data_IF_791443823735
#
_entry.id   IF_791443823735
#
_cell.length_a   1.000
_cell.length_b   1.000
_cell.length_c   1.000
_cell.angle_alpha   90.00
_cell.angle_beta   90.00
_cell.angle_gamma   90.00
#
_symmetry.space_group_name_H-M   'P 1'
#
loop_
_entity.id
_entity.type
_entity.pdbx_description
1 polymer ?
#
# COMPACT_ATOMS: atom_id res chain seq x y z
N UNK A 1 19.71 -0.42 -1.86
CA UNK A 1 18.70 0.36 -0.81
C UNK A 1 17.43 0.88 -2.31
N UNK A 2 17.78 2.22 -2.72
CA UNK A 2 17.22 2.57 -3.83
C UNK A 2 16.85 1.71 -4.96
N UNK A 3 17.48 0.98 -5.74
CA UNK A 3 17.13 0.49 -6.60
C UNK A 3 16.50 -1.25 -6.37
N UNK A 4 16.50 -1.44 -4.99
CA UNK A 4 15.72 -2.56 -4.28
C UNK A 4 14.44 -1.90 -4.40
N UNK A 5 14.26 -0.31 -4.07
CA UNK A 5 12.70 -0.09 -3.28
C UNK A 5 11.97 -0.04 -4.91
N UNK A 6 13.22 0.78 -6.11
CA UNK A 6 12.46 0.93 -7.24
C UNK A 6 12.15 -0.98 -8.30
N UNK A 7 12.78 -1.32 -7.73
CA UNK A 7 12.69 -3.40 -8.18
C UNK A 7 11.52 -3.50 -7.52
N UNK A 8 10.86 -3.35 -6.67
CA UNK A 8 10.06 -3.70 -5.72
C UNK A 8 8.90 -2.74 -5.89
N UNK A 9 8.89 -1.45 -6.41
CA UNK A 9 7.77 -0.67 -7.14
C UNK A 9 7.11 -1.17 -8.38
N UNK A 10 8.17 -1.84 -9.33
CA UNK A 10 7.94 -2.04 -10.59
C UNK A 10 6.91 -3.35 -10.21
N UNK A 11 7.70 -4.83 -9.87
CA UNK A 11 7.00 -5.73 -9.58
C UNK A 11 5.68 -5.97 -8.52
N UNK A 12 5.25 -4.20 -8.61
CA UNK A 12 3.77 -4.38 -7.20
C UNK A 12 2.87 -3.27 -7.76
N UNK A 13 2.28 -3.39 -9.07
CA UNK A 13 1.82 -2.33 -10.17
C UNK A 13 0.35 -2.43 -9.10
N UNK A 14 -0.10 -3.42 -7.97
CA UNK A 14 -1.45 -3.54 -7.21
C UNK A 14 -0.99 -4.46 -6.19
N UNK A 15 -2.19 -4.26 -5.03
CA UNK A 15 -2.09 -4.24 -3.69
C UNK A 15 -1.90 -6.18 -3.51
N UNK A 16 -2.60 -7.10 -4.35
CA UNK A 16 -2.16 -8.41 -4.27
C UNK A 16 -0.81 -8.78 -4.68
N UNK A 17 -0.36 -8.13 -5.93
CA UNK A 17 1.44 -8.76 -6.07
C UNK A 17 2.50 -7.95 -5.17
N UNK A 18 1.80 -6.58 -4.91
CA UNK A 18 2.77 -5.91 -3.49
C UNK A 18 2.92 -6.69 -2.36
N UNK A 19 1.70 -7.65 -1.97
CA UNK A 19 1.33 -8.81 -1.29
C UNK A 19 2.13 -9.76 -1.19
N UNK A 20 2.14 -10.23 -2.78
CA UNK A 20 3.33 -11.46 -2.72
C UNK A 20 4.32 -11.62 -2.59
N UNK A 21 4.80 -9.68 -2.96
CA UNK A 21 6.53 -9.75 -2.94
C UNK A 21 7.09 -9.55 -1.69
N UNK A 22 6.35 -9.23 -0.51
CA UNK A 22 6.19 -9.04 0.62
C UNK A 22 6.28 -10.60 1.44
N UNK A 23 5.11 -11.25 1.04
CA UNK A 23 5.45 -12.47 1.20
C UNK A 23 5.98 -13.29 0.83
N UNK A 24 6.90 -13.28 -0.32
CA UNK A 24 8.11 -14.14 -0.75
C UNK A 24 9.26 -13.75 -0.02
N UNK A 25 9.45 -12.41 0.00
CA UNK A 25 10.77 -12.14 0.62
C UNK A 25 10.84 -12.02 1.97
N UNK A 26 10.06 -12.38 2.95
CA UNK A 26 9.57 -12.84 4.13
C UNK A 26 10.40 -14.00 4.66
N UNK A 27 9.19 -15.28 3.47
CA UNK A 27 10.11 -16.50 3.57
C UNK A 27 11.02 -16.71 2.93
N UNK A 28 11.60 -16.15 2.03
CA UNK A 28 12.86 -15.76 1.63
C UNK A 28 14.08 -15.67 2.73
N UNK A 29 13.37 -14.87 3.82
CA UNK A 29 14.86 -14.42 4.96
C UNK A 29 13.93 -15.51 6.22
N UNK A 30 13.49 -16.76 5.74
CA UNK A 30 13.36 -17.64 6.98
C UNK A 30 11.63 -17.12 7.77
N UNK A 31 11.12 -16.62 7.48
CA UNK A 31 9.51 -16.10 8.05
C UNK A 31 8.94 -17.54 7.55
N UNK A 32 8.01 -18.22 8.46
CA UNK A 32 6.88 -19.21 8.11
C UNK A 32 5.69 -18.54 7.94
N UNK A 33 4.90 -18.67 6.85
CA UNK A 33 3.44 -19.09 6.38
C UNK A 33 2.92 -19.23 7.27
N UNK A 34 2.10 -19.34 7.97
CA UNK A 34 0.63 -19.74 8.78
C UNK A 34 -0.63 -19.31 8.22
N UNK A 35 -1.14 -20.51 8.27
CA UNK A 35 -2.40 -20.45 8.17
C UNK A 35 -3.16 -19.91 8.97
N UNK A 36 -3.96 -18.97 9.07
CA UNK A 36 -4.66 -17.87 10.96
C UNK A 36 -5.94 -19.14 10.99
N UNK A 37 -6.18 -19.97 10.70
CA UNK A 37 -7.50 -21.11 10.70
C UNK A 37 -6.68 -22.29 11.59
N UNK A 38 -5.43 -22.41 11.84
CA UNK A 38 -4.65 -23.06 12.80
C UNK A 38 -3.93 -22.56 13.94
N UNK A 39 -3.73 -23.54 14.80
CA UNK A 39 -3.57 -23.31 16.21
C UNK A 39 -1.44 -22.30 15.99
N UNK A 40 -1.25 -21.70 16.81
CA UNK A 40 0.12 -21.01 16.65
C UNK A 40 1.00 -22.11 17.16
N UNK A 41 0.61 -22.81 18.33
CA UNK A 41 1.42 -23.67 18.78
C UNK A 41 2.08 -22.94 19.77
N UNK A 42 2.90 -23.59 20.45
CA UNK A 42 4.05 -22.60 21.09
C UNK A 42 5.20 -21.74 20.68
N UNK A 43 5.48 -20.59 21.18
CA UNK A 43 5.88 -19.07 20.94
C UNK A 43 7.18 -19.63 21.43
N UNK A 44 8.36 -19.32 20.92
CA UNK A 44 9.87 -18.95 21.51
C UNK A 44 10.09 -18.02 21.01
N UNK A 45 11.33 -17.44 21.95
CA UNK A 45 12.40 -16.24 21.22
C UNK A 45 12.61 -16.63 19.73
N UNK A 46 12.78 -15.64 18.72
CA UNK A 46 13.15 -15.36 17.67
C UNK A 46 12.21 -16.26 16.52
N UNK A 47 11.33 -16.81 16.97
CA UNK A 47 9.98 -17.37 16.07
C UNK A 47 9.72 -16.51 15.18
N UNK A 48 9.86 -16.69 13.85
CA UNK A 48 9.57 -15.51 12.60
C UNK A 48 8.37 -16.87 11.66
N UNK A 49 6.94 -15.66 11.99
CA UNK A 49 5.89 -16.04 11.24
C UNK A 49 4.86 -14.66 10.49
N UNK A 50 4.54 -14.73 9.46
CA UNK A 50 3.63 -13.97 8.58
C UNK A 50 1.98 -14.78 8.59
N UNK A 51 1.44 -14.45 8.14
CA UNK A 51 -0.89 -14.41 7.94
C UNK A 51 -0.82 -13.20 6.69
N UNK A 52 -1.10 -13.72 5.80
CA UNK A 52 -2.02 -12.94 4.93
C UNK A 52 -3.33 -12.94 4.46
N UNK A 53 -3.83 -12.03 4.76
CA UNK A 53 -5.83 -11.99 4.76
C UNK A 53 -6.09 -11.72 2.90
N UNK A 54 -7.11 -12.11 2.80
CA UNK A 54 -7.38 -11.93 1.09
C UNK A 54 -6.31 -11.72 0.04
N UNK A 55 -5.05 -12.43 0.17
CA UNK A 55 -3.95 -12.23 -0.30
C UNK A 55 -3.86 -10.58 -0.82
N UNK A 56 -4.45 -9.60 0.10
CA UNK A 56 -3.89 -8.16 -0.11
C UNK A 56 -3.64 -7.45 1.05
N UNK A 57 -3.77 -8.29 2.40
CA UNK A 57 -2.91 -7.36 3.47
C UNK A 57 -1.94 -8.97 3.91
N UNK A 58 -0.81 -8.23 4.41
CA UNK A 58 0.00 -8.98 5.46
C UNK A 58 0.53 -9.07 6.93
N UNK A 59 0.71 -9.39 7.91
CA UNK A 59 1.01 -9.40 8.79
C UNK A 59 2.16 -10.17 9.18
N UNK A 60 3.19 -9.76 9.52
CA UNK A 60 4.57 -10.33 10.16
C UNK A 60 4.96 -10.41 11.78
N UNK A 61 5.37 -11.37 12.86
CA UNK A 61 5.62 -11.55 13.64
C UNK A 61 7.04 -12.11 13.68
N UNK A 62 7.89 -11.33 15.32
CA UNK A 62 9.20 -11.79 14.81
C UNK A 62 9.04 -11.89 16.91
N UNK A 63 9.24 -12.72 17.79
CA UNK A 63 8.96 -12.79 18.38
C UNK A 63 9.89 -12.60 19.24
N UNK A 64 9.74 -11.52 20.66
CA UNK A 64 11.04 -11.02 21.31
C UNK A 64 11.57 -11.88 22.36
N UNK A 65 12.59 -11.77 22.96
CA UNK A 65 13.24 -12.66 24.01
C UNK A 65 12.50 -12.71 25.27
N UNK A 66 11.31 -11.57 25.45
CA UNK A 66 10.65 -11.49 26.53
C UNK A 66 9.19 -11.48 26.33
N UNK A 67 8.41 -12.17 27.58
CA UNK A 67 6.54 -12.12 27.33
C UNK A 67 6.21 -11.12 26.64
N UNK A 68 5.60 -11.44 26.33
CA UNK A 68 4.75 -10.09 25.99
C UNK A 68 4.36 -9.04 26.70
N UNK A 69 4.09 -9.94 27.80
CA UNK A 69 3.42 -9.17 29.03
C UNK A 69 3.88 -8.00 29.56
N UNK A 70 5.83 -8.59 29.41
CA UNK A 70 6.52 -7.54 30.28
C UNK A 70 6.78 -6.71 29.21
N UNK A 71 6.96 -6.97 27.78
CA UNK A 71 7.79 -6.06 26.83
C UNK A 71 6.96 -5.28 26.04
N UNK A 72 5.34 -5.92 25.33
CA UNK A 72 4.74 -5.68 24.77
C UNK A 72 4.53 -5.45 23.41
N UNK A 73 4.58 -4.86 22.34
CA UNK A 73 4.68 -5.04 20.94
C UNK A 73 5.31 -3.88 20.04
N UNK A 74 6.36 -4.18 19.50
CA UNK A 74 6.71 -2.74 18.92
C UNK A 74 6.14 -2.95 16.66
N UNK A 75 4.88 -1.91 16.33
CA UNK A 75 4.55 -2.40 15.39
C UNK A 75 4.25 -1.43 14.55
N UNK A 76 5.00 -1.47 13.87
CA UNK A 76 4.86 -0.55 12.30
C UNK A 76 3.18 -1.19 11.15
N UNK A 77 2.49 -0.07 10.78
CA UNK A 77 1.40 -0.23 9.96
C UNK A 77 2.00 0.51 8.96
N UNK A 78 1.22 -0.49 7.14
CA UNK A 78 1.23 0.61 6.25
C UNK A 78 0.22 0.01 5.62
N UNK A 79 0.18 0.37 3.99
CA UNK A 79 -1.02 0.11 3.29
C UNK A 79 -0.95 -0.48 1.79
N UNK A 80 -1.56 -1.26 1.53
CA UNK A 80 -0.68 -1.82 0.60
C UNK A 80 -1.71 -1.59 -1.05
N UNK A 81 -2.79 -0.58 -1.18
CA UNK A 81 -3.33 -0.14 -2.08
C UNK A 81 -2.60 1.40 -2.56
N UNK A 82 -3.55 1.30 -3.75
CA UNK A 82 -3.29 3.07 -3.94
C UNK A 82 -4.30 3.09 -4.94
N UNK A 83 -4.69 4.51 -5.36
CA UNK A 83 -5.69 5.42 -6.15
C UNK A 83 -5.44 4.70 -7.20
N UNK A 84 -6.58 4.02 -8.13
CA UNK A 84 -6.20 3.51 -9.28
C UNK A 84 -7.90 3.42 -9.87
N UNK A 85 -7.90 2.68 -10.92
CA UNK A 85 -9.31 2.55 -11.92
C UNK A 85 -9.39 0.88 -11.59
N UNK A 86 -10.59 0.18 -11.27
CA UNK A 86 -10.97 -1.09 -11.21
C UNK A 86 -11.71 -1.26 -12.46
N UNK A 87 -11.44 -2.34 -13.32
CA UNK A 87 -12.04 -3.37 -14.39
C UNK A 87 -13.40 -3.55 -13.31
N UNK A 88 -15.07 -3.44 -13.94
CA UNK A 88 -15.86 -3.93 -14.03
C UNK A 88 -15.81 -5.21 -14.20
N UNK A 89 -17.28 -6.01 -13.82
CA UNK A 89 -16.97 -7.65 -14.10
C UNK A 89 -17.79 -7.49 -15.95
N UNK A 90 -18.64 -6.62 -16.12
CA UNK A 90 -18.44 -6.66 -17.25
C UNK A 90 -18.01 -5.83 -18.37
N UNK A 91 -16.94 -5.78 -18.57
CA UNK A 91 -15.61 -4.58 -18.65
C UNK A 91 -15.79 -4.25 -20.00
N UNK A 92 -15.79 -5.14 -21.38
CA UNK A 92 -15.84 -4.62 -22.77
C UNK A 92 -17.35 -3.47 -23.13
N UNK A 93 -16.54 -2.90 -23.76
CA UNK A 93 -17.98 -1.58 -24.20
C UNK A 93 -17.54 -1.30 -25.68
N UNK A 94 -17.98 -2.07 -27.07
CA UNK A 94 -17.75 -1.50 -28.31
C UNK A 94 -18.29 -0.42 -28.77
N UNK A 95 -17.12 0.23 -28.98
CA UNK A 95 -17.91 1.61 -30.20
C UNK A 95 -17.79 1.74 -31.87
N UNK A 96 -18.39 2.13 -32.02
CA UNK A 96 -18.59 2.06 -33.46
C UNK A 96 -18.37 0.93 -34.38
N UNK A 97 -18.71 -0.40 -33.98
CA UNK A 97 -18.36 -1.86 -34.20
C UNK A 97 -16.93 -2.42 -34.53
N UNK A 98 -16.11 -1.44 -33.79
CA UNK A 98 -14.56 -2.07 -34.23
C UNK A 98 -13.54 -1.63 -33.18
N UNK A 99 -14.05 -0.48 -32.48
CA UNK A 99 -13.28 -0.06 -30.97
C UNK A 99 -14.04 -0.55 -29.72
N UNK A 100 -12.90 -1.59 -28.84
CA UNK A 100 -13.54 -2.29 -27.66
C UNK A 100 -12.54 -0.69 -26.40
N UNK A 101 -13.53 -0.84 -25.79
CA UNK A 101 -12.59 0.47 -24.78
C UNK A 101 -13.34 -0.71 -22.86
N UNK A 102 -12.61 -0.03 -22.04
CA UNK A 102 -12.82 -0.97 -20.87
C UNK A 102 -13.43 -0.50 -19.99
N UNK A 103 -14.84 -0.57 -19.36
CA UNK A 103 -15.97 0.06 -18.49
C UNK A 103 -14.75 -0.60 -17.13
N UNK A 104 -14.71 1.03 -16.45
CA UNK A 104 -13.46 0.85 -15.21
C UNK A 104 -14.61 1.42 -14.32
N UNK A 105 -14.17 1.80 -13.07
CA UNK A 105 -14.76 2.59 -11.92
C UNK A 105 -13.31 2.94 -11.27
N UNK A 106 -13.67 4.15 -10.52
CA UNK A 106 -12.31 4.60 -9.63
C UNK A 106 -12.53 3.88 -8.37
N UNK A 107 -11.50 3.67 -8.23
CA UNK A 107 -11.10 3.42 -6.70
C UNK A 107 -10.27 4.45 -6.19
N UNK A 108 -10.42 4.83 -5.00
CA UNK A 108 -9.87 5.15 -4.13
C UNK A 108 -9.84 6.66 -4.82
N UNK A 109 -8.93 7.59 -4.29
CA UNK A 109 -9.49 9.57 -4.45
C UNK A 109 -7.96 9.59 -5.97
N UNK A 110 -7.45 9.14 -6.77
CA UNK A 110 -6.52 9.49 -7.85
C UNK A 110 -6.84 11.06 -8.56
N UNK A 111 -5.81 11.68 -8.94
CA UNK A 111 -5.68 12.61 -9.61
C UNK A 111 -6.04 12.18 -11.26
N UNK A 112 -7.27 12.23 -11.49
CA UNK A 112 -7.76 11.29 -12.79
C UNK A 112 -6.91 12.14 -14.21
N UNK A 113 -6.76 13.62 -14.16
CA UNK A 113 -6.05 13.99 -15.26
C UNK A 113 -4.34 13.08 -15.34
N UNK A 114 -4.07 12.59 -14.85
CA UNK A 114 -2.45 12.26 -14.75
C UNK A 114 -2.47 10.58 -15.06
N UNK A 115 -3.51 10.27 -15.00
CA UNK A 115 -3.75 8.93 -16.18
C UNK A 115 -3.91 8.90 -17.85
N UNK A 116 -4.25 9.96 -18.15
CA UNK A 116 -4.38 10.16 -19.77
C UNK A 116 -3.39 10.05 -20.49
N UNK A 117 -3.21 9.96 -21.74
CA UNK A 117 -2.30 10.10 -22.35
C UNK A 117 -0.57 9.11 -22.09
N UNK A 118 -0.86 8.21 -20.97
CA UNK A 118 -0.36 7.15 -20.48
C UNK A 118 0.02 5.97 -21.19
N UNK A 119 0.84 5.17 -21.41
CA UNK A 119 0.79 3.42 -21.58
C UNK A 119 0.67 3.27 -20.22
N UNK A 120 -0.85 2.48 -20.20
CA UNK A 120 -1.52 1.70 -19.08
C UNK A 120 -1.11 0.46 -19.21
N UNK A 121 -1.20 -0.52 -18.25
CA UNK A 121 -1.36 -2.10 -17.89
C UNK A 121 -2.20 -2.35 -17.14
N UNK A 122 -2.67 -3.84 -17.37
CA UNK A 122 -3.53 -4.24 -16.33
C UNK A 122 -2.76 -5.09 -15.39
N UNK A 123 -3.29 -5.40 -14.23
CA UNK A 123 -2.93 -6.30 -13.60
C UNK A 123 -3.99 -6.48 -11.96
N UNK A 124 -4.10 -7.99 -11.29
CA UNK A 124 -4.79 -7.83 -9.87
C UNK A 124 -4.69 -9.32 -9.78
N UNK A 125 -5.90 -9.79 -9.91
CA UNK A 125 -6.01 -11.41 -9.56
C UNK A 125 -7.08 -11.96 -10.29
N UNK A 126 -7.48 -13.24 -10.69
CA UNK A 126 -8.08 -14.27 -11.06
C UNK A 126 -8.59 -15.27 -10.59
N UNK A 127 -9.53 -15.16 -10.29
CA UNK A 127 -10.16 -16.61 -9.44
C UNK A 127 -10.82 -17.80 -10.23
N UNK A 128 -9.73 -18.78 -10.40
CA UNK A 128 -10.47 -19.84 -11.27
C UNK A 128 -11.00 -21.46 -9.89
N UNK A 129 -11.26 -22.04 -10.79
CA UNK A 129 -11.95 -23.40 -10.12
C UNK A 129 -10.99 -23.76 -9.47
N UNK A 130 -11.32 -24.48 -8.08
CA UNK A 130 -10.60 -25.07 -7.25
C UNK A 130 -11.14 -26.25 -6.87
N UNK A 131 -11.04 -26.92 -5.77
CA UNK A 131 -11.12 -28.26 -5.24
C UNK A 131 -12.92 -28.47 -5.04
N UNK A 132 -13.72 -27.30 -4.43
CA UNK A 132 -15.06 -26.70 -4.45
C UNK A 132 -15.14 -25.90 -4.09
N UNK A 133 -16.85 -25.43 -4.12
CA UNK A 133 -17.17 -24.18 -4.36
C UNK A 133 -16.76 -23.42 -3.16
N UNK A 134 -16.02 -23.60 -2.16
CA UNK A 134 -15.08 -23.21 -0.80
C UNK A 134 -13.99 -22.58 -0.95
N UNK A 135 -13.38 -23.23 -2.10
CA UNK A 135 -12.07 -23.56 -2.11
C UNK A 135 -11.43 -23.66 -3.60
N UNK A 136 -11.99 -21.79 -3.98
CA UNK A 136 -11.33 -21.55 -5.43
C UNK A 136 -9.78 -21.34 -5.51
N UNK A 137 -9.07 -21.50 -6.31
CA UNK A 137 -7.82 -20.61 -6.73
C UNK A 137 -7.70 -19.30 -6.99
N UNK A 138 -6.75 -18.79 -6.29
CA UNK A 138 -6.03 -17.30 -6.87
C UNK A 138 -4.79 -17.43 -7.51
N UNK A 139 -5.24 -16.83 -8.50
CA UNK A 139 -4.06 -16.52 -10.09
C UNK A 139 -3.70 -15.56 -9.88
N UNK A 140 -2.27 -14.92 -9.77
CA UNK A 140 -2.02 -13.61 -10.10
C UNK A 140 -1.90 -12.98 -11.70
N UNK A 141 -2.51 -11.88 -11.92
CA UNK A 141 -2.10 -11.54 -13.36
C UNK A 141 -1.65 -10.34 -13.65
N UNK A 142 -0.14 -10.47 -14.58
CA UNK A 142 0.33 -8.80 -14.90
C UNK A 142 0.86 -8.88 -15.93
N UNK A 143 0.27 -7.87 -16.42
CA UNK A 143 0.68 -8.02 -17.97
C UNK A 143 2.16 -6.84 -18.27
N UNK A 144 2.67 -7.51 -18.50
CA UNK A 144 4.12 -6.69 -18.24
C UNK A 144 4.40 -6.17 -20.06
N UNK A 145 3.75 -5.10 -20.38
CA UNK A 145 3.86 -4.42 -21.48
C UNK A 145 2.70 -3.41 -21.51
N UNK A 146 2.93 -2.20 -22.20
CA UNK A 146 1.28 -1.08 -22.35
C UNK A 146 0.55 -1.75 -22.98
N UNK A 147 -0.78 -1.80 -22.57
CA UNK A 147 -1.99 -2.27 -23.32
C UNK A 147 -3.15 -1.77 -23.30
N UNK A 148 -3.51 -0.32 -22.87
CA UNK A 148 -4.60 0.62 -22.94
C UNK A 148 -3.69 1.71 -22.96
N UNK A 149 -4.78 2.77 -23.41
CA UNK A 149 -4.40 4.06 -22.98
C UNK A 149 -5.90 4.57 -22.33
N UNK A 150 -6.00 5.55 -21.94
CA UNK A 150 -6.89 6.67 -21.49
C UNK A 150 -6.76 7.96 -22.63
N UNK A 151 -7.27 8.40 -23.61
CA UNK A 151 -6.98 9.36 -24.26
C UNK A 151 -7.83 10.52 -24.16
N UNK A 152 -6.81 11.59 -24.08
CA UNK A 152 -7.36 12.97 -24.01
C UNK A 152 -8.42 13.57 -24.90
N UNK A 153 -9.35 14.40 -24.93
CA UNK A 153 -9.82 14.79 -26.37
C UNK A 153 -9.05 16.11 -26.58
N UNK A 154 -8.65 15.92 -28.18
CA UNK A 154 -8.37 17.13 -28.74
C UNK A 154 -8.65 18.20 -28.47
N UNK A 155 -7.46 19.31 -28.42
CA UNK A 155 -7.53 20.60 -27.84
C UNK A 155 -8.78 21.67 -29.10
N UNK A 156 -8.81 20.95 -30.15
CA UNK A 156 -9.82 21.48 -31.25
C UNK A 156 -11.19 21.55 -30.87
N UNK A 157 -11.62 20.30 -30.17
CA UNK A 157 -12.99 19.39 -29.30
C UNK A 157 -13.08 20.30 -27.73
N UNK A 158 -12.04 20.55 -27.12
CA UNK A 158 -11.95 21.29 -26.02
C UNK A 158 -10.93 22.43 -25.25
N UNK A 159 -10.83 23.66 -25.86
CA UNK A 159 -10.48 25.18 -26.22
C UNK A 159 -10.11 25.10 -24.79
N UNK A 160 -10.99 24.93 -23.66
CA UNK A 160 -11.03 25.35 -21.91
C UNK A 160 -10.20 24.55 -21.57
N UNK A 161 -9.40 23.03 -21.94
CA UNK A 161 -8.67 22.32 -21.04
C UNK A 161 -7.69 22.75 -20.39
N UNK A 162 -7.42 23.88 -20.67
CA UNK A 162 -6.16 24.44 -19.47
C UNK A 162 -7.04 25.31 -18.41
N UNK A 163 -8.39 25.56 -18.75
CA UNK A 163 -9.04 26.57 -17.91
C UNK A 163 -9.28 25.44 -16.40
N UNK A 164 -9.34 24.06 -16.52
CA UNK A 164 -9.61 23.34 -15.76
C UNK A 164 -11.04 22.51 -15.77
N UNK A 165 -10.93 21.38 -16.50
CA UNK A 165 -12.00 20.46 -17.14
C UNK A 165 -12.51 19.48 -15.86
N UNK A 166 -14.14 19.69 -15.79
CA UNK A 166 -14.58 18.49 -14.34
C UNK A 166 -14.87 16.95 -15.72
N UNK A 167 -14.00 16.09 -15.22
CA UNK A 167 -13.70 14.77 -15.47
C UNK A 167 -15.19 14.39 -14.98
N UNK A 168 -15.73 13.14 -16.11
CA UNK A 168 -16.53 12.64 -15.63
C UNK A 168 -15.76 10.63 -15.39
N UNK A 169 -16.30 10.39 -14.11
CA UNK A 169 -15.97 8.81 -13.75
C UNK A 169 -16.43 8.01 -14.90
N UNK A 170 -17.40 8.17 -15.19
CA UNK A 170 -18.33 6.86 -15.47
C UNK A 170 -18.28 7.51 -17.25
N UNK A 171 -17.53 8.24 -17.67
CA UNK A 171 -17.79 8.92 -19.01
C UNK A 171 -15.60 8.98 -19.73
N UNK A 172 -15.18 9.53 -19.22
CA UNK A 172 -14.17 10.01 -19.22
C UNK A 172 -12.56 9.74 -18.73
N UNK A 173 -12.88 8.76 -18.41
CA UNK A 173 -11.89 8.18 -18.16
C UNK A 173 -11.95 5.95 -18.10
N UNK A 174 -12.56 5.70 -19.09
CA UNK A 174 -12.25 4.17 -20.10
C UNK A 174 -11.30 4.49 -21.06
N UNK A 175 -10.19 3.54 -20.75
CA UNK A 175 -8.93 3.07 -21.43
C UNK A 175 -9.73 2.46 -22.75
N UNK A 176 -8.75 2.82 -23.62
CA UNK A 176 -8.89 2.42 -24.75
C UNK A 176 -8.10 0.78 -24.90
N UNK A 177 -8.79 -0.34 -25.32
CA UNK A 177 -7.92 -1.82 -25.25
C UNK A 177 -7.39 -1.94 -26.55
N UNK A 178 -8.40 -2.29 -27.57
CA UNK A 178 -8.00 -2.38 -28.81
C UNK A 178 -9.02 -2.24 -29.98
N UNK A 179 -8.83 -2.49 -31.20
CA UNK A 179 -9.49 -2.86 -31.80
C UNK A 179 -10.03 -4.53 -32.22
N UNK A 180 -11.51 -4.54 -32.82
CA UNK A 180 -11.95 -6.27 -33.20
C UNK A 180 -11.20 -6.10 -34.72
N UNK A 181 -10.75 -7.41 -35.10
CA UNK A 181 -10.15 -8.06 -35.97
C UNK A 181 -11.18 -8.76 -36.63
N UNK A 182 -12.13 -9.07 -36.24
CA UNK A 182 -13.13 -10.54 -36.79
C UNK A 182 -14.05 -10.92 -35.51
N UNK A 183 -15.06 -11.52 -35.98
CA UNK A 183 -16.29 -11.44 -35.04
C UNK A 183 -16.25 -11.97 -33.62
N UNK A 184 -14.99 -12.87 -33.62
CA UNK A 184 -14.96 -13.94 -32.34
C UNK A 184 -14.16 -13.05 -31.37
N UNK A 185 -13.61 -12.07 -31.30
CA UNK A 185 -13.15 -11.25 -30.73
C UNK A 185 -14.18 -10.45 -30.15
N UNK A 186 -15.11 -10.21 -30.70
CA UNK A 186 -15.92 -8.80 -29.55
C UNK A 186 -16.70 -9.57 -28.77
N UNK A 187 -16.53 -8.89 -27.34
CA UNK A 187 -16.55 -9.39 -26.38
C UNK A 187 -15.79 -10.51 -25.95
N UNK A 188 -14.56 -10.19 -26.25
CA UNK A 188 -13.93 -11.70 -25.20
C UNK A 188 -12.40 -10.85 -25.72
N UNK A 189 -12.19 -9.91 -25.81
CA UNK A 189 -10.36 -9.40 -26.25
C UNK A 189 -9.75 -9.53 -25.03
N UNK A 190 -10.55 -8.88 -23.58
CA UNK A 190 -9.93 -8.90 -22.16
C UNK A 190 -9.89 -10.29 -21.85
N UNK A 191 -10.87 -11.04 -22.19
CA UNK A 191 -10.93 -12.37 -21.33
C UNK A 191 -9.26 -13.94 -22.38
N UNK A 192 -9.19 -13.20 -23.21
CA UNK A 192 -8.00 -13.69 -24.26
C UNK A 192 -6.85 -13.32 -23.51
N UNK A 193 -6.82 -12.17 -23.28
CA UNK A 193 -5.73 -11.82 -22.33
C UNK A 193 -5.18 -12.25 -21.39
N UNK A 194 -6.61 -12.33 -20.19
CA UNK A 194 -6.60 -12.93 -18.95
C UNK A 194 -5.69 -14.43 -19.09
N UNK A 195 -6.81 -14.99 -20.45
CA UNK A 195 -6.16 -16.72 -20.81
C UNK A 195 -4.34 -16.85 -21.23
N UNK A 196 -3.71 -15.72 -21.85
CA UNK A 196 -2.55 -15.59 -22.19
C UNK A 196 -2.10 -15.87 -21.16
N UNK A 197 -2.56 -14.50 -20.26
CA UNK A 197 -1.41 -14.17 -19.77
C UNK A 197 -1.29 -15.82 -18.04
N UNK A 198 -2.39 -16.18 -18.09
CA UNK A 198 -3.18 -17.41 -17.24
C UNK A 198 -1.50 -18.65 -17.44
N UNK A 199 -2.16 -18.74 -18.88
CA UNK A 199 -1.26 -20.04 -19.49
C UNK A 199 0.44 -19.92 -19.65
N UNK A 200 0.93 -18.80 -18.98
CA UNK A 200 2.12 -18.65 -18.83
C UNK A 200 2.98 -19.02 -17.69
N UNK A 201 1.67 -19.60 -16.97
CA UNK A 201 2.29 -20.10 -15.74
C UNK A 201 1.57 -21.87 -15.54
N UNK A 202 0.43 -22.02 -15.80
CA UNK A 202 -0.50 -23.50 -16.16
C UNK A 202 -1.37 -23.23 -17.00
N UNK A 203 -1.97 -24.08 -17.48
CA UNK A 203 -3.21 -24.61 -18.59
C UNK A 203 -4.50 -24.29 -18.09
N UNK A 204 -4.88 -23.39 -18.48
CA UNK A 204 -5.89 -22.74 -17.53
C UNK A 204 -7.39 -22.80 -18.67
N UNK A 205 -8.26 -23.15 -18.92
CA UNK A 205 -9.42 -23.00 -19.33
C UNK A 205 -10.11 -22.19 -19.67
N UNK A 206 -11.39 -21.54 -20.00
CA UNK A 206 -12.21 -20.34 -20.16
C UNK A 206 -12.65 -20.55 -19.02
N UNK A 207 -14.05 -21.71 -18.79
CA UNK A 207 -14.72 -22.20 -18.17
C UNK A 207 -14.00 -22.58 -16.41
N UNK A 208 -13.09 -22.57 -16.52
CA UNK A 208 -12.47 -22.20 -15.49
C UNK A 208 -12.23 -21.07 -14.85
N UNK A 209 -11.88 -19.89 -15.21
CA UNK A 209 -12.24 -18.55 -14.56
C UNK A 209 -13.47 -18.28 -14.41
N UNK A 210 -13.88 -17.80 -13.09
CA UNK A 210 -14.89 -17.71 -12.20
C UNK A 210 -15.13 -16.12 -12.06
N UNK A 211 -13.89 -15.36 -11.62
CA UNK A 211 -14.34 -13.89 -11.59
C UNK A 211 -12.81 -13.13 -11.56
N UNK A 212 -13.00 -12.13 -11.22
CA UNK A 212 -11.65 -11.26 -11.73
C UNK A 212 -11.56 -9.88 -10.51
N UNK A 213 -10.21 -9.74 -9.94
CA UNK A 213 -10.36 -8.15 -9.39
C UNK A 213 -9.26 -7.68 -9.63
N UNK A 214 -9.04 -6.83 -11.15
CA UNK A 214 -8.36 -6.23 -12.12
C UNK A 214 -7.76 -4.96 -11.99
N UNK A 215 -6.74 -4.29 -11.91
CA UNK A 215 -6.98 -2.52 -12.09
C UNK A 215 -5.99 -1.88 -12.97
N UNK A 216 -6.10 -0.56 -13.17
CA UNK A 216 -5.12 -0.42 -14.12
C UNK A 216 -3.76 0.04 -13.53
N UNK A 217 -2.60 0.03 -14.12
CA UNK A 217 -1.72 0.23 -13.68
C UNK A 217 -0.81 1.10 -14.77
N UNK A 218 0.36 1.91 -14.60
CA UNK A 218 1.07 2.77 -15.20
C UNK A 218 2.26 1.55 -15.89
N UNK A 219 2.45 1.80 -17.44
CA UNK A 219 3.50 0.52 -17.41
C UNK A 219 4.71 1.37 -17.57
N UNK A 220 4.57 2.20 -17.32
CA UNK A 220 6.53 2.96 -17.31
C UNK A 220 6.89 2.92 -15.49
N UNK A 221 8.01 2.38 -15.64
CA UNK A 221 9.01 1.78 -14.76
C UNK A 221 9.13 3.06 -13.95
N UNK A 222 9.17 2.51 -12.56
CA UNK A 222 9.99 3.78 -11.68
C UNK A 222 11.67 4.13 -12.30
N UNK A 223 11.64 5.09 -11.73
CA UNK A 223 12.94 5.84 -11.67
C UNK A 223 13.36 6.79 -11.05
N UNK A 224 14.72 6.34 -10.82
CA UNK A 224 15.39 8.18 -10.00
C UNK A 224 15.49 9.42 -10.86
N UNK A 225 15.64 10.47 -10.51
CA UNK A 225 15.89 11.59 -11.53
C UNK A 225 16.06 13.28 -10.66
N UNK A 226 16.87 13.69 -11.54
CA UNK A 226 17.08 15.30 -10.90
C UNK A 226 18.57 15.36 -11.39
N UNK A 227 19.35 16.48 -10.93
CA UNK A 227 20.66 16.86 -11.50
C UNK A 227 21.77 15.79 -10.61
N UNK A 228 21.27 15.28 -9.53
CA UNK A 228 21.94 14.23 -8.40
C UNK A 228 21.32 12.99 -8.57
N UNK A 229 20.17 12.60 -9.34
CA UNK A 229 19.38 11.83 -8.95
C UNK A 229 18.92 11.51 -7.79
N UNK A 230 18.20 12.47 -7.04
CA UNK A 230 18.03 13.03 -5.76
C UNK A 230 16.29 12.58 -5.18
N UNK A 231 15.64 12.02 -6.52
CA UNK A 231 14.57 12.17 -6.33
C UNK A 231 13.78 10.77 -7.06
N UNK A 232 12.93 10.86 -6.58
CA UNK A 232 12.38 8.97 -6.91
C UNK A 232 11.24 9.82 -7.83
N UNK A 233 10.56 9.34 -9.24
CA UNK A 233 9.34 8.97 -10.39
C UNK A 233 8.72 7.84 -9.85
N UNK A 234 7.75 7.52 -9.18
CA UNK A 234 6.81 5.86 -9.26
C UNK A 234 5.33 6.97 -9.04
N UNK A 235 4.75 5.98 -9.29
CA UNK A 235 3.37 5.74 -8.68
C UNK A 235 3.36 4.71 -7.45
N UNK A 236 2.24 4.92 -6.65
CA UNK A 236 2.24 3.90 -5.90
C UNK A 236 3.51 4.07 -4.56
N UNK A 237 4.22 5.64 -4.39
CA UNK A 237 5.06 5.74 -3.43
C UNK A 237 3.89 5.72 -2.30
N UNK A 238 2.81 6.24 -2.56
CA UNK A 238 1.87 6.44 -1.40
C UNK A 238 1.21 4.37 -1.32
N UNK A 239 1.12 3.76 -0.70
CA UNK A 239 2.06 3.69 0.77
C UNK A 239 3.10 2.61 0.22
N UNK A 240 3.22 2.28 -0.57
CA UNK A 240 4.66 1.25 -0.84
C UNK A 240 5.58 1.29 -0.48
N UNK A 241 6.13 2.70 -0.63
CA UNK A 241 7.82 3.05 -0.05
C UNK A 241 7.49 2.62 1.34
N UNK A 242 6.33 2.83 1.93
CA UNK A 242 6.21 2.63 3.73
C UNK A 242 6.65 1.43 3.93
N UNK A 243 5.67 0.67 3.48
CA UNK A 243 5.14 -1.02 2.95
C UNK A 243 6.55 -1.74 2.68
N UNK A 244 7.90 -1.10 1.87
CA UNK A 244 8.90 -2.04 1.43
C UNK A 244 10.15 -1.24 2.55
N UNK A 245 9.74 -0.07 3.16
CA UNK A 245 10.75 0.35 4.63
C UNK A 245 10.40 0.14 5.64
N UNK A 246 8.99 -0.66 6.11
CA UNK A 246 9.11 -1.64 7.26
C UNK A 246 9.26 -2.85 7.06
N UNK A 247 9.56 -3.59 5.64
CA UNK A 247 10.03 -4.91 5.35
C UNK A 247 11.37 -4.38 5.57
N UNK A 248 11.98 -3.77 5.36
CA UNK A 248 13.66 -3.62 5.27
C UNK A 248 14.23 -3.62 6.30
N UNK A 249 13.26 -2.56 7.12
CA UNK A 249 13.30 -2.73 8.75
C UNK A 249 13.22 -4.06 9.28
N UNK A 250 12.59 -4.68 9.22
CA UNK A 250 11.91 -6.15 9.81
C UNK A 250 13.22 -6.98 9.72
N UNK A 251 13.60 -7.02 8.33
CA UNK A 251 14.55 -8.08 7.66
C UNK A 251 15.71 -8.01 8.54
N UNK A 252 16.25 -6.65 8.62
CA UNK A 252 17.59 -5.65 8.73
C UNK A 252 17.37 -6.12 10.53
N UNK A 253 16.53 -5.45 11.49
CA UNK A 253 16.64 -5.40 12.63
C UNK A 253 16.98 -6.98 13.42
N UNK A 254 18.03 -6.44 14.60
CA UNK A 254 18.18 -7.43 15.41
C UNK A 254 17.16 -8.14 16.21
N UNK A 255 17.21 -9.24 16.60
CA UNK A 255 16.20 -9.83 17.71
C UNK A 255 16.33 -9.09 19.04
N UNK A 256 15.13 -8.12 19.56
CA UNK A 256 14.71 -6.96 20.87
C UNK A 256 14.24 -7.83 21.64
N UNK A 257 14.43 -7.49 22.65
CA UNK A 257 13.00 -8.16 24.05
C UNK A 257 11.40 -7.81 23.39
N UNK A 258 11.16 -7.03 22.57
CA UNK A 258 10.12 -6.53 22.28
C UNK A 258 9.70 -7.25 20.87
N UNK A 259 8.13 -8.00 20.98
CA UNK A 259 7.87 -8.92 20.01
C UNK A 259 7.59 -7.28 18.86
N UNK A 260 8.50 -7.98 17.73
CA UNK A 260 8.12 -7.14 16.14
C UNK A 260 7.37 -7.53 15.73
N UNK A 261 6.67 -6.40 15.05
CA UNK A 261 4.89 -6.57 14.17
C UNK A 261 5.10 -5.44 12.98
N UNK A 262 4.77 -6.06 11.82
CA UNK A 262 4.91 -5.67 10.51
C UNK A 262 3.35 -5.82 10.14
N UNK A 263 2.66 -4.95 9.93
CA UNK A 263 1.18 -4.94 9.90
C UNK A 263 0.59 -3.99 8.04
N UNK A 264 0.42 -4.81 7.44
CA UNK A 264 0.32 -3.92 6.07
C UNK A 264 -1.27 -4.56 5.40
N UNK A 265 -2.00 -3.42 5.84
CA UNK A 265 -3.25 -3.57 5.52
C UNK A 265 -3.47 -2.67 4.07
N UNK A 266 -4.89 -3.41 3.79
CA UNK A 266 -5.63 -3.22 2.50
C UNK A 266 -6.84 -2.22 2.45
N UNK A 267 -7.16 -1.67 1.38
CA UNK A 267 -8.41 -0.47 1.23
C UNK A 267 -8.72 0.59 2.34
N UNK A 268 -7.04 1.51 2.31
CA UNK A 268 -6.89 2.53 3.15
C UNK A 268 -7.67 3.66 2.69
N UNK A 269 -7.26 3.88 1.03
CA UNK A 269 -8.13 4.65 0.42
C UNK A 269 -9.17 4.55 -0.04
N UNK A 270 -10.08 3.92 0.48
CA UNK A 270 -11.45 3.33 0.81
C UNK A 270 -12.37 3.54 2.01
N UNK A 271 -11.28 3.69 2.80
CA UNK A 271 -11.88 3.97 4.54
C UNK A 271 -11.16 2.44 5.30
N UNK A 272 -10.97 2.00 4.63
CA UNK A 272 -10.20 0.76 5.68
C UNK A 272 -11.59 -0.21 6.28
N UNK A 273 -12.59 0.19 5.80
CA UNK A 273 -13.75 -0.84 6.63
C UNK A 273 -14.16 -2.19 5.69
N UNK A 274 -13.03 -3.04 5.45
CA UNK A 274 -13.01 -4.37 5.28
C UNK A 274 -12.21 -5.32 5.72
N UNK A 275 -12.70 -6.71 5.43
CA UNK A 275 -12.25 -7.99 6.48
C UNK A 275 -10.57 -7.70 6.78
N UNK A 276 -10.07 -7.11 5.98
CA UNK A 276 -8.61 -6.99 5.36
C UNK A 276 -7.87 -5.61 5.63
N UNK A 277 -9.21 -4.65 5.67
CA UNK A 277 -8.30 -2.72 6.48
C UNK A 277 -7.80 -2.63 7.81
N UNK A 278 -7.30 -1.83 8.30
CA UNK A 278 -7.27 -1.74 9.47
C UNK A 278 -7.86 -1.52 10.59
N UNK A 279 -9.52 -1.49 10.02
CA UNK A 279 -10.88 -1.30 10.79
C UNK A 279 -11.12 -3.04 11.48
N UNK A 280 -10.47 -3.87 10.47
CA UNK A 280 -10.51 -5.31 10.99
C UNK A 280 -10.26 -5.14 11.96
N UNK A 281 -10.91 -6.63 13.20
CA UNK A 281 -10.20 -6.79 14.53
C UNK A 281 -9.29 -7.68 13.92
N UNK A 282 -8.97 -8.10 13.11
CA UNK A 282 -7.79 -9.48 12.65
C UNK A 282 -6.50 -8.80 13.31
N UNK A 283 -5.48 -7.81 13.42
CA UNK A 283 -4.31 -7.66 13.75
C UNK A 283 -5.02 -8.28 15.07
N UNK A 284 -5.89 -7.83 16.24
CA UNK A 284 -6.10 -7.49 17.47
C UNK A 284 -6.33 -8.82 17.90
N UNK A 285 -6.71 -9.85 16.81
CA UNK A 285 -6.87 -11.10 16.56
C UNK A 285 -5.89 -11.74 16.90
N UNK A 286 -4.46 -11.42 15.91
CA UNK A 286 -3.42 -12.36 16.13
C UNK A 286 -2.28 -12.03 17.20
N UNK A 287 -2.44 -10.80 17.50
CA UNK A 287 -1.87 -10.16 19.06
C UNK A 287 -2.48 -11.03 20.45
N UNK A 288 -3.82 -10.84 20.36
CA UNK A 288 -4.23 -11.82 21.47
C UNK A 288 -3.96 -13.61 21.28
N UNK A 289 -3.40 -13.99 20.31
CA UNK A 289 -3.46 -15.34 20.08
C UNK A 289 -2.20 -15.56 20.50
N UNK A 290 -0.91 -14.40 20.34
CA UNK A 290 0.29 -14.81 20.58
C UNK A 290 0.35 -14.40 21.87
N UNK A 291 -0.64 -13.47 22.59
CA UNK A 291 -0.46 -13.34 24.46
C UNK A 291 -0.83 -15.09 24.75
N UNK A 292 -2.18 -15.63 24.03
CA UNK A 292 -2.70 -16.95 24.91
C UNK A 292 -1.26 -17.67 24.55
N UNK A 293 -0.57 -17.70 23.21
CA UNK A 293 0.13 -19.00 22.79
C UNK A 293 1.79 -18.80 24.33
N UNK A 294 1.62 -18.02 24.37
CA UNK A 294 2.66 -17.46 25.43
C UNK A 294 2.56 -17.62 27.09
N UNK A 295 1.10 -17.29 27.42
CA UNK A 295 1.35 -16.97 28.88
C UNK A 295 -0.27 -18.15 29.17
N UNK A 296 -1.00 -18.41 28.22
CA UNK A 296 -2.21 -19.15 28.53
C UNK A 296 -3.73 -18.40 29.12
N UNK A 297 -3.05 -16.84 28.90
CA UNK A 297 -3.71 -15.93 29.54
C UNK A 297 -4.16 -14.51 28.33
N UNK A 298 -5.45 -14.27 28.45
CA UNK A 298 -5.75 -13.03 28.10
C UNK A 298 -5.44 -11.85 28.24
N UNK A 299 -4.99 -11.69 29.72
CA UNK A 299 -4.36 -10.66 30.50
C UNK A 299 -2.88 -10.07 30.25
N UNK A 300 -2.04 -11.16 29.75
CA UNK A 300 -0.99 -10.84 28.76
C UNK A 300 -1.46 -10.04 27.78
N UNK A 301 -1.98 -10.13 26.54
CA UNK A 301 -2.44 -9.32 25.94
C UNK A 301 -2.95 -8.00 26.27
N UNK A 302 -3.37 -7.70 26.76
CA UNK A 302 -4.18 -6.43 27.80
C UNK A 302 -2.53 -5.78 28.32
N UNK A 303 -1.97 -6.30 28.97
CA UNK A 303 -0.85 -5.97 29.52
C UNK A 303 0.46 -5.71 28.27
N UNK A 304 0.23 -6.14 27.39
CA UNK A 304 0.95 -6.12 26.34
C UNK A 304 0.75 -4.98 25.07
N UNK A 305 -0.57 -4.30 25.15
CA UNK A 305 -0.83 -3.34 24.70
C UNK A 305 -0.45 -1.79 25.51
N UNK A 306 -0.57 -1.96 26.63
CA UNK A 306 -0.22 -0.51 27.55
C UNK A 306 1.41 -0.95 27.69
N UNK A 307 2.00 -1.69 26.70
CA UNK A 307 3.34 -1.28 26.58
C UNK A 307 3.75 -1.16 25.10
N UNK A 308 2.83 -1.32 24.21
CA UNK A 308 3.39 -1.55 22.99
C UNK A 308 3.31 0.45 22.17
N UNK A 309 3.97 -0.18 21.16
CA UNK A 309 4.16 1.32 20.92
C UNK A 309 3.73 1.44 19.02
N UNK A 310 2.92 1.87 18.55
CA UNK A 310 2.67 2.03 17.00
C UNK A 310 2.94 3.08 16.30
N UNK A 311 3.90 2.75 14.84
CA UNK A 311 4.11 3.64 14.09
C UNK A 311 3.18 3.66 13.03
N UNK A 312 2.35 4.12 12.69
CA UNK A 312 1.57 4.00 11.77
C UNK A 312 1.99 5.17 10.41
N UNK A 313 2.66 4.70 9.62
CA UNK A 313 3.51 4.76 8.37
C UNK A 313 2.59 5.28 7.19
N UNK A 314 2.66 6.36 6.61
CA UNK A 314 2.03 6.35 5.76
C UNK A 314 2.35 8.00 5.39
N UNK A 315 2.51 8.18 3.73
CA UNK A 315 3.30 9.15 3.20
C UNK A 315 2.45 10.75 3.45
N UNK A 316 3.64 11.41 3.69
CA UNK A 316 3.25 13.17 4.12
C UNK A 316 3.37 14.09 2.50
N UNK A 317 2.50 15.20 2.91
CA UNK A 317 2.82 15.98 1.37
C UNK A 317 3.61 16.83 1.52
N UNK A 318 4.68 16.77 0.81
CA UNK A 318 5.70 17.50 0.83
C UNK A 318 5.40 18.90 0.18
N UNK A 319 6.22 20.38 0.84
CA UNK A 319 6.05 21.37 0.44
C UNK A 319 5.99 21.76 -1.18
N UNK A 320 5.03 22.19 -2.02
CA UNK A 320 5.37 22.12 -3.37
C UNK A 320 5.75 24.12 -3.42
N UNK A 321 6.56 23.96 -4.57
CA UNK A 321 6.91 24.78 -4.38
C UNK A 321 6.44 25.99 -5.45
N UNK A 322 5.73 25.84 -6.30
CA UNK A 322 4.30 26.84 -6.97
C UNK A 322 3.11 27.08 -6.62
N UNK A 323 2.75 26.08 -4.84
CA UNK A 323 1.76 26.44 -4.36
C UNK A 323 1.80 26.71 -2.77
N UNK A 324 3.06 27.34 -2.80
CA UNK A 324 3.66 27.81 -0.86
C UNK A 324 2.15 28.09 -0.22
N UNK A 325 1.63 28.62 -0.97
CA UNK A 325 -0.30 29.32 0.11
C UNK A 325 -1.19 27.99 0.04
N UNK A 326 -0.88 27.18 -0.07
CA UNK A 326 -1.49 25.64 0.53
C UNK A 326 -0.72 25.36 1.51
N UNK A 327 0.24 25.73 2.10
CA UNK A 327 0.45 24.99 2.96
C UNK A 327 0.93 25.44 4.63
N UNK A 328 0.85 25.03 5.84
CA UNK A 328 1.35 25.67 6.80
C UNK A 328 2.85 26.54 6.91
N UNK A 329 2.59 27.45 7.23
CA UNK A 329 3.55 28.88 7.08
C UNK A 329 4.86 28.30 7.98
N UNK A 330 4.50 27.15 9.16
CA UNK A 330 5.97 27.20 9.41
C UNK A 330 6.01 25.06 9.82
N UNK A 331 4.87 24.59 9.54
CA UNK A 331 5.06 23.22 9.51
C UNK A 331 4.77 22.46 8.53
N UNK A 332 5.34 22.54 7.39
CA UNK A 332 5.78 22.38 6.04
C UNK A 332 6.82 21.23 5.82
N UNK A 333 6.55 19.92 5.56
CA UNK A 333 7.88 19.18 5.31
C UNK A 333 8.49 19.14 3.83
N UNK A 334 9.91 19.29 3.45
CA UNK A 334 10.72 19.62 2.50
C UNK A 334 11.05 17.83 2.00
N UNK A 335 11.39 17.66 0.59
CA UNK A 335 11.67 16.27 0.28
C UNK A 335 13.25 15.99 0.53
N UNK A 336 13.39 15.20 1.04
CA UNK A 336 15.11 14.91 1.62
C UNK A 336 14.96 15.39 2.97
N UNK A 337 14.55 16.18 3.82
CA UNK A 337 14.13 16.72 5.15
C UNK A 337 14.20 15.04 6.12
N UNK A 338 13.63 13.89 5.85
CA UNK A 338 13.79 12.85 6.55
C UNK A 338 12.53 13.01 6.90
N UNK A 339 12.22 11.98 8.24
CA UNK A 339 10.15 11.45 8.26
C UNK A 339 9.90 12.55 9.02
N UNK A 340 8.27 12.63 8.66
CA UNK A 340 7.55 13.28 8.96
C UNK A 340 6.74 13.03 9.82
N UNK A 341 6.06 13.69 11.00
CA UNK A 341 5.32 13.69 11.99
C UNK A 341 3.92 14.16 11.33
N UNK A 342 3.24 13.57 11.83
CA UNK A 342 2.01 14.70 11.15
C UNK A 342 1.35 14.98 12.23
N UNK A 343 0.57 15.98 12.39
CA UNK A 343 -0.68 16.32 13.60
C UNK A 343 -1.85 16.81 13.00
N UNK A 344 -2.67 16.47 13.84
CA UNK A 344 -3.92 17.15 13.20
C UNK A 344 -5.00 17.13 14.84
N UNK A 345 -5.43 18.32 14.79
CA UNK A 345 -5.95 18.88 15.89
C UNK A 345 -7.71 18.05 16.03
N UNK A 346 -8.20 18.02 14.70
CA UNK A 346 -9.77 17.13 14.82
C UNK A 346 -9.13 15.07 15.07
N UNK A 347 -8.33 15.10 15.63
CA UNK A 347 -7.44 13.61 16.07
C UNK A 347 -7.66 12.86 14.76
N UNK A 348 -7.39 13.29 13.72
CA UNK A 348 -7.58 12.46 12.31
C UNK A 348 -5.98 11.61 11.86
N UNK A 349 -5.18 11.75 12.79
CA UNK A 349 -3.93 10.98 13.31
C UNK A 349 -3.90 10.92 14.43
N UNK A 350 -3.08 9.37 14.97
CA UNK A 350 -3.12 9.25 16.62
C UNK A 350 -1.65 9.91 17.34
N UNK A 351 -1.25 10.79 16.03
CA UNK A 351 -0.07 11.44 16.75
C UNK A 351 -0.21 12.45 17.85
N UNK A 352 0.55 12.27 19.48
CA UNK A 352 -0.08 13.41 20.34
C UNK A 352 1.38 13.74 21.08
N UNK A 353 2.04 14.76 21.66
CA UNK A 353 2.90 15.08 21.97
C UNK A 353 3.95 14.18 22.69
N UNK A 354 3.45 13.48 23.23
CA UNK A 354 4.17 12.10 23.74
C UNK A 354 4.86 11.15 22.83
N UNK A 355 4.34 10.70 22.17
CA UNK A 355 4.41 9.67 20.81
C UNK A 355 4.93 10.57 20.07
N UNK A 356 4.74 11.91 19.85
CA UNK A 356 5.74 12.61 18.90
C UNK A 356 7.08 12.39 19.27
N UNK A 357 7.39 13.13 20.86
CA UNK A 357 8.19 12.88 21.19
C UNK A 357 9.31 11.84 21.05
N UNK A 358 8.87 10.56 21.29
CA UNK A 358 9.22 9.21 21.38
C UNK A 358 9.90 8.88 19.86
N UNK A 359 9.37 8.69 18.70
CA UNK A 359 9.87 8.75 17.13
C UNK A 359 10.66 10.18 16.76
N UNK A 360 10.69 11.46 17.47
CA UNK A 360 11.87 12.02 17.18
C UNK A 360 12.87 11.74 17.86
N UNK A 361 12.81 11.06 19.20
CA UNK A 361 13.86 10.87 19.95
C UNK A 361 14.46 9.16 19.18
N UNK A 362 14.00 8.68 18.43
CA UNK A 362 14.13 7.32 17.56
C UNK A 362 14.74 7.81 16.49
N UNK A 363 14.53 9.27 15.55
CA UNK A 363 14.94 9.66 15.11
C UNK A 363 16.38 9.81 14.91
N UNK A 364 16.62 10.66 16.36
CA UNK A 364 17.91 11.70 16.58
C UNK A 364 18.65 10.26 17.26
N UNK A 365 18.01 9.26 17.40
CA UNK A 365 19.38 7.88 18.09
C UNK A 365 19.33 7.32 16.76
N UNK A 366 18.70 6.99 15.48
CA UNK A 366 19.19 6.83 14.19
C UNK A 366 20.19 7.29 13.66
N UNK A 367 20.40 8.61 14.37
CA UNK A 367 20.56 9.67 13.19
C UNK A 367 20.26 10.18 12.11
N UNK A 368 18.87 10.47 11.91
CA UNK A 368 18.56 10.89 10.73
C UNK A 368 17.68 12.04 11.34
N UNK A 369 17.33 13.24 10.66
CA UNK A 369 16.47 14.40 10.57
C UNK A 369 14.90 14.03 10.87
N UNK A 370 14.06 14.74 11.59
CA UNK A 370 12.63 14.84 11.36
C UNK A 370 12.41 15.74 11.13
N UNK A 371 10.67 15.88 10.64
CA UNK A 371 9.85 16.68 10.13
C UNK A 371 8.58 16.91 11.21
N UNK A 372 8.14 17.80 10.54
CA UNK A 372 6.32 18.04 11.35
C UNK A 372 5.82 18.65 10.37
N UNK A 373 4.65 18.03 10.53
CA UNK A 373 3.57 18.76 9.48
C UNK A 373 2.21 18.83 10.02
N UNK A 374 1.55 19.77 9.41
CA UNK A 374 0.33 20.52 9.95
C UNK A 374 -0.53 20.47 8.40
N UNK A 375 -1.66 20.09 8.31
CA UNK A 375 -2.60 21.02 7.34
C UNK A 375 -2.44 22.55 7.30
N UNK A 376 -2.79 23.22 6.15
CA UNK A 376 -3.14 24.53 6.79
C UNK A 376 -4.34 24.95 7.01
N UNK A 377 -4.96 25.46 7.77
CA UNK A 377 -5.85 25.74 8.62
C UNK A 377 -7.37 25.67 8.28
N UNK A 378 -7.16 25.70 6.47
CA UNK A 378 -8.45 26.40 5.66
C UNK A 378 -8.34 24.87 4.78
N UNK A 379 -7.46 23.61 4.96
CA UNK A 379 -7.44 22.52 4.02
C UNK A 379 -8.10 21.41 5.15
N UNK A 380 -9.03 20.51 4.68
CA UNK A 380 -9.58 19.70 5.66
C UNK A 380 -8.47 18.49 5.22
N UNK A 381 -7.66 18.29 6.32
CA UNK A 381 -7.13 17.00 5.82
C UNK A 381 -7.30 15.76 5.43
N UNK A 382 -7.08 14.57 5.17
CA UNK A 382 -7.24 12.80 5.26
C UNK A 382 -7.15 12.27 6.88
N UNK A 383 -7.38 11.42 6.66
CA UNK A 383 -7.31 10.71 7.58
C UNK A 383 -6.19 9.21 7.58
N UNK A 384 -5.74 8.73 8.56
CA UNK A 384 -4.54 7.66 7.79
C UNK A 384 -5.17 6.44 9.24
N UNK A 385 -4.01 5.32 8.64
CA UNK A 385 -4.74 3.89 9.50
C UNK A 385 -4.53 3.96 11.21
N UNK A 386 -3.56 4.93 11.90
CA UNK A 386 -2.83 5.09 13.21
C UNK A 386 -5.21 5.73 13.74
N UNK A 387 -5.43 5.95 13.56
CA UNK A 387 -6.84 6.72 14.14
C UNK A 387 -7.50 5.92 14.52
N UNK A 388 -7.71 4.93 13.03
CA UNK A 388 -8.91 3.72 13.20
C UNK A 388 -8.26 2.24 13.75
N UNK A 389 -6.67 2.31 13.65
CA UNK A 389 -6.30 1.25 15.03
C UNK A 389 -6.32 1.77 16.36
N UNK A 390 -6.46 2.98 16.31
CA UNK A 390 -6.18 3.39 18.01
C UNK A 390 -7.80 3.22 18.87
N UNK A 391 -8.77 3.28 17.94
CA UNK A 391 -10.13 3.14 17.96
C UNK A 391 -10.37 1.88 18.46
N UNK A 392 -9.63 0.93 17.69
CA UNK A 392 -9.91 -0.76 17.47
C UNK A 392 -8.90 -1.73 18.61
N UNK A 393 -7.95 -1.06 18.86
CA UNK A 393 -6.79 -1.36 19.90
C UNK A 393 -6.26 -0.27 20.39
N UNK A 394 -6.55 0.13 21.73
CA UNK A 394 -6.51 1.96 22.31
C UNK A 394 -4.01 1.69 22.75
N UNK A 395 -3.48 1.57 21.64
CA UNK A 395 -2.13 1.69 21.23
C UNK A 395 -1.68 2.93 21.20
N UNK A 396 -0.55 3.39 22.23
CA UNK A 396 0.17 4.78 22.00
C UNK A 396 0.55 4.59 20.43
N UNK A 397 0.65 5.88 19.44
CA UNK A 397 1.21 5.63 18.64
C UNK A 397 1.64 6.89 18.07
N UNK A 398 2.22 6.59 16.48
CA UNK A 398 2.76 8.32 16.02
C UNK A 398 1.89 7.87 14.74
N UNK A 399 1.40 8.96 13.79
CA UNK A 399 0.95 9.12 12.47
C UNK A 399 2.66 9.60 11.76
N UNK A 400 3.08 8.61 11.03
CA UNK A 400 4.66 9.77 10.21
C UNK A 400 4.48 9.31 8.84
N UNK A 401 5.13 10.03 7.89
CA UNK A 401 5.56 8.89 6.31
C UNK A 401 7.29 10.16 6.06
N UNK A 402 6.79 9.31 4.57
CA UNK A 402 8.01 10.53 3.96
C UNK A 402 7.32 11.46 3.25
N UNK A 403 7.73 12.75 3.05
CA UNK A 403 7.47 14.09 2.10
C UNK A 403 7.38 13.33 0.99
N UNK A 404 6.22 13.77 0.23
CA UNK A 404 6.05 13.19 -1.56
C UNK A 404 5.16 14.57 -1.79
N UNK A 405 5.16 14.60 -2.99
CA UNK A 405 4.42 15.70 -4.03
C UNK A 405 3.64 14.66 -4.79
N UNK A 406 2.54 15.39 -5.16
CA UNK A 406 1.87 15.12 -6.04
C UNK A 406 0.77 13.34 -5.48
N UNK A 407 0.82 13.37 -4.25
CA UNK A 407 0.38 12.09 -4.08
C UNK A 407 -0.95 11.65 -4.45
N UNK A 408 -1.73 10.37 -4.79
CA UNK A 408 -2.87 10.02 -5.36
C UNK A 408 -2.25 10.33 -7.02
N UNK A 409 -1.52 10.85 -7.80
CA UNK A 409 -1.25 10.95 -8.67
C UNK A 409 -0.81 9.40 -9.86
N UNK A 410 -1.03 9.09 -10.79
CA UNK A 410 -0.34 7.75 -11.33
C UNK A 410 0.76 7.80 -11.69
N UNK A 411 1.76 8.80 -11.27
CA UNK A 411 3.07 9.04 -10.88
C UNK A 411 3.30 10.42 -9.47
N UNK A 412 3.91 10.20 -8.86
CA UNK A 412 4.39 10.80 -7.81
C UNK A 412 5.90 10.95 -7.16
N UNK A 413 6.56 11.71 -6.70
CA UNK A 413 7.68 12.29 -6.85
C UNK A 413 7.90 11.96 -5.25
N UNK A 414 8.88 11.39 -4.85
CA UNK A 414 9.45 11.18 -3.49
C UNK A 414 11.17 11.60 -3.40
N UNK A 415 11.64 11.77 -2.32
CA UNK A 415 12.75 11.72 -2.07
C UNK A 415 13.73 10.40 -2.34
N UNK A 416 14.69 10.18 -2.34
CA UNK A 416 15.69 8.96 -2.27
C UNK A 416 16.59 9.13 -0.65
N UNK A 417 16.63 10.10 -0.02
CA UNK A 417 17.33 10.05 1.30
C UNK A 417 16.32 9.93 2.52
N UNK A 418 14.56 10.21 1.99
CA UNK A 418 13.59 10.04 2.82
C UNK A 418 13.71 8.99 2.77
N UNK A 419 13.65 7.62 2.01
CA UNK A 419 13.42 6.59 2.28
C UNK A 419 14.57 5.74 2.69
N UNK A 420 16.38 6.27 2.90
CA UNK A 420 16.63 5.65 3.52
C UNK A 420 16.98 5.81 5.21
N UNK A 421 16.24 7.50 5.40
CA UNK A 421 16.22 7.72 6.86
C UNK A 421 14.89 7.12 7.51
N UNK A 422 14.12 7.03 6.64
CA UNK A 422 12.65 6.19 7.25
C UNK A 422 13.07 4.72 7.62
N UNK A 423 13.72 4.02 6.64
CA UNK A 423 14.16 2.32 6.81
C UNK A 423 15.32 2.49 7.90
N UNK A 424 16.45 3.52 8.71
CA UNK A 424 17.09 3.21 9.57
C UNK A 424 16.54 3.60 10.42
N UNK A 425 15.26 4.87 10.74
CA UNK A 425 14.38 5.15 11.90
C UNK A 425 13.80 3.42 12.31
N UNK A 426 12.89 2.93 11.35
CA UNK A 426 12.46 1.93 11.80
C UNK A 426 12.78 0.42 12.17
N UNK A 427 14.28 0.69 11.47
CA UNK A 427 15.28 -0.48 11.92
C UNK A 427 16.08 -0.04 13.69
N UNK A 428 15.93 1.17 13.94
CA UNK A 428 15.97 1.69 15.39
C UNK A 428 14.96 1.11 16.23
N UNK A 429 13.62 1.64 15.97
CA UNK A 429 12.07 1.16 16.34
C UNK A 429 12.44 -0.35 16.70
N UNK A 430 12.64 -1.00 15.68
CA UNK A 430 12.63 -2.81 16.01
C UNK A 430 14.14 -3.01 16.87
N UNK A 431 14.92 -2.85 16.77
CA UNK A 431 16.40 -3.05 17.56
C UNK A 431 15.47 -2.59 19.02
N UNK A 432 15.12 -2.18 19.18
CA UNK A 432 14.82 -1.32 20.90
C UNK A 432 13.69 -2.44 21.59
#
# INVERSE_FOLDING_TARGET
MINQLLDFLNASPVNFLAVRNIADKLSDSGFRRLDPAMPLGTLKAGDSFFVTKNDSSVYAFRIGHKPIADAGFHIICAHSDSPTFRIKPNAEMLAEGSMVKLNTEVYGGPIMSTWFDRPLTIAGRVIVRGADAFSPETMLLHVQRPLLQISNLAIHFNRQVNDGVKLSRQKDVLPLLGQVTDELEKGNLLMNIILEELNKEREVKRDDILDFDLYLADATPACTFGVHNEFISSGRLDDLSMCYAGLEAMLSADLSDTTQVLAIFDNEETGSQTKQGAASPFLAFMLKRIGMAQSGSEEAFYQAVERAFMISADNAHAWHPNYPEKYDPTNHPMLGGGPVIKFNAAQKYASDAASAAVFASLCEKAGVPCQRFVNHSDVAGGSTLGNILASSIPLRGVDMGNAILAMHSCRETGSVRDHEYCVKAFTEFFNL
#
